data_IF_224853542494
#
_entry.id   IF_224853542494
#
_cell.length_a   1.000
_cell.length_b   1.000
_cell.length_c   1.000
_cell.angle_alpha   90.00
_cell.angle_beta   90.00
_cell.angle_gamma   90.00
#
_symmetry.space_group_name_H-M   'P 1'
#
loop_
_entity.id
_entity.type
_entity.pdbx_description
1 polymer ?
#
# COMPACT_ATOMS: atom_id res chain seq x y z
N UNK A 1 9.18 31.30 20.38
CA UNK A 1 9.37 29.88 19.69
C UNK A 1 8.85 29.57 18.46
N UNK A 2 9.51 29.67 17.93
CA UNK A 2 8.99 29.36 15.66
C UNK A 2 8.71 28.17 16.01
N UNK A 3 7.45 28.26 15.03
CA UNK A 3 6.80 27.34 14.25
C UNK A 3 6.95 26.65 13.35
N UNK A 4 7.70 25.88 13.46
CA UNK A 4 8.52 24.92 11.87
C UNK A 4 6.76 24.69 11.48
N UNK A 5 6.67 25.09 10.06
CA UNK A 5 5.65 24.66 9.07
C UNK A 5 5.98 23.64 8.86
N UNK A 6 5.79 22.29 8.70
CA UNK A 6 5.61 21.22 7.74
C UNK A 6 5.09 21.49 6.38
N UNK A 7 5.91 21.35 5.45
CA UNK A 7 5.00 21.32 4.04
C UNK A 7 3.90 20.16 3.90
N UNK A 8 2.92 20.19 4.33
CA UNK A 8 1.67 19.61 3.71
C UNK A 8 0.84 20.13 2.42
N UNK A 9 1.31 19.13 1.51
CA UNK A 9 -0.02 19.80 0.23
C UNK A 9 0.91 20.07 -0.55
N UNK A 10 2.06 20.40 -0.75
CA UNK A 10 2.90 20.81 -2.01
C UNK A 10 3.33 19.60 -3.10
N UNK A 11 3.41 18.78 -2.43
CA UNK A 11 3.78 17.49 -2.83
C UNK A 11 3.20 16.26 -4.07
N UNK A 12 1.71 16.77 -3.44
CA UNK A 12 0.72 15.86 -4.57
C UNK A 12 0.59 16.92 -5.75
N UNK A 13 0.56 17.58 -5.48
CA UNK A 13 0.35 18.87 -6.64
C UNK A 13 1.25 18.63 -7.53
N UNK A 14 2.71 18.24 -7.17
CA UNK A 14 3.62 18.56 -7.99
C UNK A 14 3.76 16.55 -8.40
N UNK A 15 3.15 15.67 -7.46
CA UNK A 15 3.30 14.41 -8.37
C UNK A 15 2.41 14.01 -9.36
N UNK A 16 0.91 14.88 -9.20
CA UNK A 16 -0.02 14.77 -10.70
C UNK A 16 0.96 15.31 -11.97
N UNK A 17 1.39 16.17 -11.62
CA UNK A 17 2.12 16.74 -12.72
C UNK A 17 3.38 16.58 -13.30
N UNK A 18 4.39 15.57 -12.43
CA UNK A 18 5.00 14.88 -13.14
C UNK A 18 5.05 13.74 -13.72
N UNK A 19 3.73 13.21 -13.15
CA UNK A 19 2.99 11.92 -13.95
C UNK A 19 2.19 12.11 -15.43
N UNK A 20 1.46 13.39 -15.40
CA UNK A 20 0.70 14.12 -16.71
C UNK A 20 2.26 14.76 -17.47
N UNK A 21 3.88 14.82 -17.25
CA UNK A 21 4.45 15.21 -17.78
C UNK A 21 5.10 13.42 -18.68
N UNK A 22 5.21 12.67 -17.70
CA UNK A 22 5.50 11.37 -18.44
C UNK A 22 4.61 11.02 -19.44
N UNK A 23 3.22 10.90 -19.06
CA UNK A 23 2.68 10.22 -20.13
C UNK A 23 2.64 11.30 -21.62
N UNK A 24 2.78 12.08 -21.48
CA UNK A 24 2.87 13.33 -22.67
C UNK A 24 4.34 12.66 -23.16
N UNK A 25 5.27 12.53 -22.81
CA UNK A 25 6.19 12.23 -23.44
C UNK A 25 6.37 10.95 -23.58
N UNK A 26 6.05 9.92 -23.21
CA UNK A 26 5.87 8.75 -23.64
C UNK A 26 4.66 8.80 -25.07
N UNK A 27 3.80 9.71 -25.01
CA UNK A 27 2.82 9.67 -26.33
C UNK A 27 3.43 10.60 -27.61
N UNK A 28 4.44 11.33 -26.98
CA UNK A 28 5.29 11.89 -28.49
C UNK A 28 6.12 11.21 -28.59
N UNK A 29 6.74 9.93 -28.43
CA UNK A 29 7.55 8.98 -28.75
C UNK A 29 7.31 7.79 -29.11
N UNK A 30 5.42 7.43 -29.21
CA UNK A 30 4.71 6.80 -29.85
C UNK A 30 4.38 7.36 -31.47
N UNK A 31 4.55 8.86 -31.05
CA UNK A 31 4.36 9.66 -32.10
C UNK A 31 5.68 9.33 -33.50
N UNK A 32 7.04 9.83 -33.01
CA UNK A 32 7.96 9.39 -33.96
C UNK A 32 7.87 8.40 -34.18
N UNK A 33 8.00 7.10 -33.49
CA UNK A 33 7.45 5.67 -33.98
C UNK A 33 6.85 5.46 -35.36
N UNK A 34 6.00 6.22 -35.19
CA UNK A 34 4.65 6.07 -35.92
C UNK A 34 4.85 7.11 -37.17
N UNK A 35 5.90 8.15 -37.18
CA UNK A 35 6.75 8.58 -38.25
C UNK A 35 8.05 8.02 -38.75
N UNK A 36 8.35 6.99 -38.14
CA UNK A 36 9.72 6.76 -38.68
C UNK A 36 9.36 4.99 -39.64
N UNK A 37 7.94 4.78 -38.86
CA UNK A 37 7.70 3.68 -39.80
C UNK A 37 6.78 4.20 -41.36
N UNK A 38 6.29 5.22 -41.17
CA UNK A 38 6.38 6.27 -42.63
C UNK A 38 6.79 6.47 -43.47
N UNK A 39 8.77 6.66 -42.91
CA UNK A 39 9.27 6.65 -43.37
C UNK A 39 9.94 5.98 -43.96
N UNK A 40 10.20 4.85 -43.03
CA UNK A 40 10.55 3.21 -43.47
C UNK A 40 9.80 2.48 -45.10
N UNK A 41 8.50 2.76 -44.92
CA UNK A 41 7.50 2.93 -46.28
C UNK A 41 7.83 3.29 -47.26
N UNK A 42 8.10 4.68 -46.99
CA UNK A 42 8.85 5.86 -48.01
C UNK A 42 9.97 5.59 -48.74
N UNK A 43 10.80 5.26 -48.04
CA UNK A 43 12.12 4.71 -48.32
C UNK A 43 12.03 3.37 -49.17
N UNK A 44 11.44 2.46 -48.64
CA UNK A 44 11.29 1.06 -49.63
C UNK A 44 10.49 1.17 -51.02
N UNK A 45 9.64 2.19 -50.95
CA UNK A 45 8.95 2.61 -52.12
C UNK A 45 9.94 3.39 -53.47
N UNK A 46 10.59 3.63 -52.48
CA UNK A 46 11.66 4.96 -53.28
C UNK A 46 12.85 3.72 -53.96
N UNK A 47 13.32 3.22 -53.01
CA UNK A 47 14.49 1.47 -53.33
C UNK A 47 13.97 0.84 -54.58
N UNK A 48 12.62 0.45 -54.05
CA UNK A 48 11.88 -0.40 -55.44
C UNK A 48 11.79 0.43 -56.69
N UNK A 49 11.32 2.01 -56.82
CA UNK A 49 11.26 2.20 -58.06
C UNK A 49 12.55 2.29 -58.84
N UNK A 50 14.16 2.96 -57.79
CA UNK A 50 15.07 2.97 -58.39
C UNK A 50 16.03 1.81 -58.36
N UNK A 51 15.38 0.67 -58.22
CA UNK A 51 15.71 -0.40 -58.23
C UNK A 51 15.55 -1.15 -60.50
N UNK A 52 14.09 -0.36 -60.37
CA UNK A 52 13.26 -1.23 -61.17
C UNK A 52 13.67 0.13 -62.55
N UNK A 53 14.07 1.67 -62.45
CA UNK A 53 14.45 2.59 -63.40
C UNK A 53 15.99 2.89 -64.11
N UNK A 54 16.47 2.89 -62.86
CA UNK A 54 18.15 3.08 -62.87
C UNK A 54 18.88 2.25 -63.62
N UNK A 55 19.96 2.41 -64.18
CA UNK A 55 21.08 1.73 -65.24
C UNK A 55 21.65 1.27 -63.95
N UNK A 56 22.50 2.11 -62.77
CA UNK A 56 23.78 1.71 -62.18
C UNK A 56 22.74 0.96 -60.78
N UNK A 57 22.22 -0.60 -61.10
CA UNK A 57 21.70 -1.43 -60.11
C UNK A 57 22.31 -1.70 -58.86
N UNK A 58 24.39 -1.43 -59.01
CA UNK A 58 24.96 -1.69 -57.99
C UNK A 58 25.31 -1.07 -57.21
N UNK A 59 24.95 0.37 -57.73
CA UNK A 59 25.02 1.29 -56.41
C UNK A 59 23.89 1.54 -55.26
N UNK A 60 22.65 0.94 -55.87
CA UNK A 60 21.62 1.26 -55.60
C UNK A 60 21.16 0.34 -54.24
N UNK A 61 21.85 -1.20 -54.72
CA UNK A 61 21.68 -2.19 -53.76
C UNK A 61 22.86 -1.66 -52.72
N UNK A 62 23.93 -1.40 -52.95
CA UNK A 62 25.08 -1.06 -52.15
C UNK A 62 24.18 -0.33 -50.75
N UNK A 63 23.94 1.20 -51.54
CA UNK A 63 22.97 2.29 -51.07
C UNK A 63 21.58 1.78 -49.88
N UNK A 64 20.76 0.75 -50.80
CA UNK A 64 20.09 -0.14 -49.89
C UNK A 64 20.53 -0.77 -48.51
N UNK A 65 21.60 -1.28 -48.88
CA UNK A 65 22.20 -2.23 -48.09
C UNK A 65 22.72 -1.26 -46.68
N UNK A 66 23.21 -0.34 -47.29
CA UNK A 66 23.64 0.65 -45.80
C UNK A 66 22.57 1.67 -45.19
N UNK A 67 21.79 1.64 -45.67
CA UNK A 67 19.84 2.10 -45.35
C UNK A 67 19.61 0.69 -44.82
N UNK A 68 19.56 -0.25 -44.64
CA UNK A 68 18.72 -1.61 -44.07
C UNK A 68 19.47 -1.36 -43.08
N UNK A 69 20.83 -0.97 -42.79
CA UNK A 69 21.47 -1.81 -41.48
C UNK A 69 20.94 -0.47 -40.66
N UNK A 70 21.19 0.54 -41.20
CA UNK A 70 20.27 2.23 -40.43
C UNK A 70 19.27 2.19 -39.88
N UNK A 71 18.21 1.72 -40.81
CA UNK A 71 17.02 1.34 -40.74
C UNK A 71 16.56 0.45 -39.20
N UNK A 72 17.14 -0.90 -39.42
CA UNK A 72 17.65 -1.47 -38.05
C UNK A 72 17.92 -1.16 -36.91
N UNK A 73 18.73 -0.39 -36.95
CA UNK A 73 19.23 0.26 -35.75
C UNK A 73 18.47 1.43 -34.85
N UNK A 74 18.25 2.15 -36.19
CA UNK A 74 17.20 2.88 -35.31
C UNK A 74 15.61 2.73 -35.19
N UNK A 75 15.28 1.97 -35.96
CA UNK A 75 14.00 1.32 -35.04
C UNK A 75 14.10 0.44 -34.11
N UNK A 76 15.43 -0.28 -33.69
CA UNK A 76 15.40 -0.46 -32.57
C UNK A 76 15.80 -0.05 -31.16
N UNK A 77 16.54 1.18 -31.50
CA UNK A 77 17.14 2.55 -30.42
C UNK A 77 15.47 3.17 -30.14
N UNK A 78 14.76 3.16 -30.72
CA UNK A 78 13.17 3.69 -31.10
C UNK A 78 12.19 3.10 -30.13
N UNK A 79 12.16 1.59 -30.58
CA UNK A 79 11.68 1.00 -29.67
C UNK A 79 12.26 0.43 -28.38
N UNK A 80 13.42 0.74 -28.04
CA UNK A 80 14.19 0.67 -26.31
C UNK A 80 13.77 2.04 -26.10
N UNK A 81 13.75 3.13 -26.75
CA UNK A 81 13.20 4.50 -25.68
C UNK A 81 12.10 3.99 -25.40
N UNK A 82 11.12 3.56 -26.32
CA UNK A 82 9.48 3.71 -25.84
C UNK A 82 9.19 2.07 -24.93
N UNK A 83 9.93 1.03 -24.96
CA UNK A 83 10.08 0.01 -24.46
C UNK A 83 10.29 0.67 -22.58
N UNK A 84 11.52 1.78 -22.61
CA UNK A 84 11.93 2.44 -21.35
C UNK A 84 10.77 3.25 -20.43
N UNK A 85 10.27 3.95 -21.28
CA UNK A 85 9.46 5.31 -20.77
C UNK A 85 7.93 4.88 -20.47
N UNK A 86 7.54 3.32 -21.31
CA UNK A 86 6.70 2.41 -20.49
C UNK A 86 6.64 2.00 -19.41
N UNK A 87 8.33 1.18 -18.74
CA UNK A 87 8.48 0.90 -17.57
C UNK A 87 8.37 1.68 -16.43
N UNK A 88 9.19 3.09 -17.07
CA UNK A 88 9.15 3.87 -15.95
C UNK A 88 7.55 4.50 -15.62
N UNK A 89 7.08 4.87 -16.17
CA UNK A 89 5.13 4.34 -15.77
C UNK A 89 4.73 3.70 -15.17
N UNK A 90 5.18 2.15 -15.32
CA UNK A 90 4.63 1.19 -14.83
C UNK A 90 5.14 0.94 -13.33
N UNK A 91 6.64 1.46 -13.08
CA UNK A 91 6.98 1.46 -11.87
C UNK A 91 6.48 2.95 -11.13
N UNK A 92 6.37 3.53 -11.33
CA UNK A 92 5.31 4.56 -10.76
C UNK A 92 4.05 4.05 -10.23
N UNK A 93 3.51 3.54 -11.05
CA UNK A 93 2.11 3.19 -10.93
C UNK A 93 2.40 1.87 -9.87
N UNK A 94 3.18 0.87 -9.84
CA UNK A 94 3.21 -0.08 -9.27
C UNK A 94 3.35 0.63 -7.91
N UNK A 95 4.56 1.38 -7.46
CA UNK A 95 4.41 2.41 -6.41
C UNK A 95 2.86 3.04 -5.93
N UNK A 96 2.62 3.59 -6.46
CA UNK A 96 0.95 3.77 -6.23
C UNK A 96 0.42 3.03 -5.93
N UNK A 97 0.18 2.10 -6.34
CA UNK A 97 -1.00 0.86 -5.81
C UNK A 97 -0.49 -0.02 -4.78
N UNK A 98 0.66 -0.08 -4.61
CA UNK A 98 1.59 -0.53 -2.99
C UNK A 98 1.25 -0.19 -1.71
N UNK A 99 1.41 1.71 -2.52
CA UNK A 99 1.05 2.57 -0.86
C UNK A 99 -0.52 2.68 -0.72
N UNK A 100 -1.10 2.03 -2.22
CA UNK A 100 -2.85 2.57 -1.67
C UNK A 100 -3.55 0.53 -0.84
N UNK A 101 -2.54 -0.12 -1.25
CA UNK A 101 -2.80 -1.61 -0.64
C UNK A 101 -2.52 -1.48 1.05
N UNK A 102 -0.99 -0.64 0.83
CA UNK A 102 -0.50 -0.73 2.67
C UNK A 102 -1.83 -0.08 3.26
N UNK A 103 -2.16 1.31 2.92
CA UNK A 103 -3.92 1.82 3.48
C UNK A 103 -4.82 1.15 3.57
N UNK A 104 -5.67 0.68 2.71
CA UNK A 104 -6.09 -0.99 2.35
C UNK A 104 -6.33 -1.74 3.60
N UNK A 105 -5.27 -2.43 4.28
CA UNK A 105 -4.63 -3.00 4.76
C UNK A 105 -4.59 -2.83 6.23
N UNK A 106 -4.35 -1.30 6.60
CA UNK A 106 -4.05 -0.74 7.71
C UNK A 106 -6.01 -0.43 8.13
N UNK A 107 -6.74 0.09 7.61
CA UNK A 107 -8.01 0.11 7.14
C UNK A 107 -9.03 -1.25 8.02
N UNK A 108 -8.80 -2.36 7.75
CA UNK A 108 -8.69 -3.62 7.55
C UNK A 108 -8.75 -3.87 8.85
N UNK A 109 -7.27 -3.86 8.99
CA UNK A 109 -6.80 -4.48 10.13
C UNK A 109 -7.41 -3.58 11.73
N UNK A 110 -7.53 -2.31 11.18
CA UNK A 110 -8.25 -1.45 12.31
C UNK A 110 -9.78 -2.23 12.51
N UNK A 111 -10.40 -2.27 11.78
CA UNK A 111 -11.91 -2.63 11.47
C UNK A 111 -11.90 -3.71 12.10
N UNK A 112 -11.14 -5.03 12.22
CA UNK A 112 -11.09 -6.34 12.23
C UNK A 112 -10.41 -6.31 13.89
N UNK A 113 -9.59 -5.58 14.20
CA UNK A 113 -9.55 -4.80 15.52
C UNK A 113 -10.58 -4.52 16.67
N UNK A 114 -11.30 -3.40 15.77
CA UNK A 114 -12.52 -3.18 16.13
C UNK A 114 -14.14 -4.48 16.55
N UNK A 115 -14.19 -5.41 15.57
CA UNK A 115 -15.30 -6.76 15.84
C UNK A 115 -14.56 -7.09 17.34
N UNK A 116 -13.09 -7.51 17.26
CA UNK A 116 -12.63 -8.44 18.24
C UNK A 116 -13.11 -7.39 19.56
N UNK A 117 -12.59 -6.54 19.86
CA UNK A 117 -13.23 -5.47 20.97
C UNK A 117 -14.98 -6.01 21.08
N UNK A 118 -15.58 -5.46 20.24
CA UNK A 118 -16.69 -5.66 20.67
C UNK A 118 -17.34 -7.21 20.44
N UNK A 119 -17.11 -7.78 20.26
CA UNK A 119 -17.51 -9.49 20.59
C UNK A 119 -16.85 -10.15 21.80
N UNK A 120 -15.85 -8.89 22.27
CA UNK A 120 -14.74 -9.36 23.38
C UNK A 120 -15.54 -8.46 25.04
N UNK A 121 -16.57 -7.29 24.50
CA UNK A 121 -16.95 -6.58 25.21
C UNK A 121 -18.73 -7.39 25.70
N UNK A 122 -18.96 -8.13 24.49
CA UNK A 122 -20.34 -7.95 24.59
C UNK A 122 -20.49 -9.93 25.28
N UNK A 123 -18.81 -10.72 25.34
CA UNK A 123 -18.70 -11.77 26.07
C UNK A 123 -19.37 -11.53 27.68
N UNK A 124 -17.97 -10.37 27.95
CA UNK A 124 -18.05 -9.61 29.13
C UNK A 124 -19.15 -9.21 30.15
N UNK A 125 -19.77 -9.43 29.29
CA UNK A 125 -21.56 -8.07 29.39
C UNK A 125 -22.33 -9.68 30.09
N UNK A 126 -22.39 -10.31 29.04
CA UNK A 126 -22.79 -11.78 29.43
C UNK A 126 -22.20 -12.56 31.03
N UNK A 127 -21.34 -12.67 30.64
CA UNK A 127 -20.82 -13.42 31.90
C UNK A 127 -20.86 -12.14 33.22
N UNK A 128 -20.82 -11.11 33.48
CA UNK A 128 -21.31 -10.27 34.65
C UNK A 128 -22.82 -10.15 35.34
N UNK A 129 -23.92 -11.04 34.00
CA UNK A 129 -25.31 -11.31 34.35
C UNK A 129 -25.37 -12.35 35.03
N UNK A 130 -24.07 -13.77 34.67
CA UNK A 130 -24.08 -14.90 35.46
C UNK A 130 -23.73 -14.65 37.24
N UNK A 131 -24.41 -14.79 38.04
CA UNK A 131 -23.75 -14.73 39.41
C UNK A 131 -23.84 -16.05 39.60
N UNK A 132 -22.78 -16.37 40.29
CA UNK A 132 -21.92 -17.38 40.65
C UNK A 132 -21.92 -17.19 42.10
N UNK A 133 -22.72 -18.22 42.55
CA UNK A 133 -22.57 -17.49 44.03
C UNK A 133 -21.33 -18.50 45.05
N UNK A 134 -20.80 -17.59 45.48
CA UNK A 134 -19.21 -17.92 46.31
C UNK A 134 -19.40 -18.74 47.41
N UNK A 135 -19.32 -19.99 47.37
CA UNK A 135 -19.96 -20.93 48.23
C UNK A 135 -18.51 -20.67 49.28
N UNK A 136 -18.01 -20.62 50.27
CA UNK A 136 -17.15 -20.77 51.56
C UNK A 136 -17.37 -22.31 52.11
N UNK A 137 -16.53 -22.37 51.71
CA UNK A 137 -16.54 -24.67 52.40
C UNK A 137 -15.78 -24.16 54.01
N UNK A 138 -17.41 -24.55 54.79
CA UNK A 138 -16.96 -24.63 56.18
C UNK A 138 -17.75 -26.30 56.92
N UNK A 139 -17.05 -26.51 57.03
CA UNK A 139 -16.51 -27.94 57.86
C UNK A 139 -17.23 -27.16 59.20
N UNK A 140 -18.18 -27.92 59.50
CA UNK A 140 -19.33 -27.79 61.04
C UNK A 140 -18.71 -28.71 61.28
N UNK A 141 -17.91 -28.75 62.53
CA UNK A 141 -17.48 -29.57 63.16
C UNK A 141 -18.61 -30.03 64.14
N UNK A 142 -19.50 -31.14 64.39
CA UNK A 142 -20.11 -31.65 65.25
C UNK A 142 -20.09 -30.81 66.61
N UNK A 143 -21.00 -30.53 67.43
CA UNK A 143 -20.52 -29.62 69.25
C UNK A 143 -20.04 -30.81 69.97
N UNK A 144 -19.03 -31.09 70.35
CA UNK A 144 -18.75 -31.80 71.36
C UNK A 144 -17.12 -31.81 71.94
N UNK A 145 -16.18 -30.43 71.95
CA UNK A 145 -15.23 -30.41 72.91
C UNK A 145 -14.28 -29.14 72.71
N UNK A 146 -14.86 -28.15 74.43
CA UNK A 146 -13.81 -27.31 74.21
C UNK A 146 -12.43 -27.49 74.59
N UNK A 147 -12.02 -26.97 73.56
CA UNK A 147 -10.72 -25.93 74.26
C UNK A 147 -10.33 -25.13 73.69
N UNK A 148 -10.06 -24.20 74.29
CA UNK A 148 -8.97 -22.99 74.03
C UNK A 148 -7.99 -22.81 73.23
N UNK A 149 -7.12 -21.97 71.75
CA UNK A 149 -6.33 -21.96 71.62
C UNK A 149 -6.39 -21.41 70.36
N UNK A 150 -5.96 -19.73 70.15
CA UNK A 150 -5.67 -18.60 69.20
C UNK A 150 -5.11 -19.36 68.34
N UNK A 151 -4.94 -18.54 67.12
CA UNK A 151 -4.03 -18.14 65.93
C UNK A 151 -4.19 -19.37 64.70
N UNK A 152 -5.53 -18.69 64.10
CA UNK A 152 -5.43 -19.37 62.84
C UNK A 152 -4.99 -18.14 61.80
N UNK A 153 -3.78 -18.51 61.02
CA UNK A 153 -3.62 -18.36 60.03
C UNK A 153 -3.99 -17.53 58.75
N UNK A 154 -4.69 -16.07 58.63
CA UNK A 154 -5.22 -15.85 57.11
C UNK A 154 -4.38 -16.02 56.22
N UNK A 155 -5.01 -17.26 55.51
CA UNK A 155 -4.41 -17.41 54.13
C UNK A 155 -5.62 -16.89 53.08
N UNK A 156 -5.17 -15.25 52.69
CA UNK A 156 -5.64 -14.63 51.93
C UNK A 156 -6.01 -15.11 50.44
N UNK A 157 -7.24 -15.84 50.16
CA UNK A 157 -7.11 -16.12 48.88
C UNK A 157 -7.32 -14.72 47.67
N UNK A 158 -6.45 -14.70 47.19
CA UNK A 158 -6.12 -13.48 45.99
C UNK A 158 -7.09 -14.35 44.84
N UNK A 159 -8.65 -13.78 44.60
CA UNK A 159 -9.65 -14.46 43.54
C UNK A 159 -8.99 -13.29 42.45
N UNK A 160 -8.12 -13.85 41.74
CA UNK A 160 -7.33 -13.33 40.47
C UNK A 160 -9.26 -12.95 39.64
N UNK A 161 -9.37 -11.30 39.62
CA UNK A 161 -10.25 -10.94 38.86
C UNK A 161 -8.60 -10.19 37.47
N UNK A 162 -9.55 -11.11 36.67
CA UNK A 162 -8.65 -10.50 35.44
C UNK A 162 -9.12 -9.23 35.26
N UNK A 163 -8.45 -8.16 35.46
CA UNK A 163 -8.45 -6.96 35.06
C UNK A 163 -8.88 -6.58 33.68
N UNK A 164 -9.48 -6.82 33.34
CA UNK A 164 -10.07 -6.86 31.46
C UNK A 164 -9.87 -5.29 31.19
N UNK A 165 -10.30 -3.87 32.33
CA UNK A 165 -9.91 -2.61 32.52
C UNK A 165 -9.08 -1.81 31.24
N UNK A 166 -8.00 -2.32 31.59
CA UNK A 166 -6.92 -1.83 31.27
C UNK A 166 -6.60 -2.08 29.78
N UNK A 167 -6.73 -2.81 29.15
CA UNK A 167 -6.57 -3.21 27.65
C UNK A 167 -7.40 -2.18 27.15
N UNK A 168 -8.93 -1.73 27.30
CA UNK A 168 -9.68 -0.63 26.30
C UNK A 168 -9.48 0.11 26.64
N UNK A 169 -8.87 0.85 27.68
CA UNK A 169 -7.96 2.37 27.95
C UNK A 169 -7.66 2.56 27.02
N UNK A 170 -6.79 1.28 27.07
CA UNK A 170 -5.43 1.54 25.74
C UNK A 170 -5.55 1.50 24.71
N UNK A 171 -6.72 0.89 24.28
CA UNK A 171 -7.41 0.55 23.13
C UNK A 171 -8.18 1.79 22.49
N UNK A 172 -8.98 2.77 23.18
CA UNK A 172 -9.57 3.68 23.08
C UNK A 172 -8.41 5.05 22.93
N UNK A 173 -7.14 5.11 23.71
CA UNK A 173 -6.28 6.22 23.62
C UNK A 173 -5.44 5.73 23.02
N UNK A 174 -5.13 4.32 22.02
CA UNK A 174 -4.50 4.13 20.64
C UNK A 174 -5.17 4.77 19.42
N UNK A 175 -6.78 4.35 19.58
CA UNK A 175 -7.74 4.80 18.40
C UNK A 175 -7.51 6.46 18.51
N UNK A 176 -7.86 6.99 19.57
CA UNK A 176 -7.47 8.39 20.04
C UNK A 176 -6.61 9.25 19.35
N UNK A 177 -5.39 8.59 19.39
CA UNK A 177 -3.95 9.09 18.92
C UNK A 177 -4.23 8.66 17.42
N UNK A 178 -4.49 8.11 17.10
CA UNK A 178 -4.27 7.99 15.07
C UNK A 178 -5.43 8.41 14.28
N UNK A 179 -6.60 9.11 14.84
CA UNK A 179 -7.36 10.11 14.32
C UNK A 179 -7.21 11.17 14.71
N UNK A 180 -6.26 11.69 15.91
CA UNK A 180 -5.60 13.21 15.96
C UNK A 180 -4.79 13.66 14.82
N UNK A 181 -3.74 12.68 14.18
CA UNK A 181 -2.67 13.22 13.38
C UNK A 181 -3.39 13.30 11.69
N UNK A 182 -4.87 13.40 11.39
CA UNK A 182 -5.45 13.89 10.00
C UNK A 182 -5.70 15.34 10.88
N UNK A 183 -4.99 16.72 9.93
CA UNK A 183 -5.32 17.89 10.47
C UNK A 183 -7.06 18.28 9.74
N UNK A 184 -7.86 19.26 10.37
CA UNK A 184 -9.20 19.59 9.96
C UNK A 184 -9.21 19.93 8.37
N UNK A 185 -9.92 20.04 7.41
CA UNK A 185 -10.31 20.69 6.62
C UNK A 185 -10.19 21.94 6.62
N UNK A 186 -9.23 22.95 5.50
CA UNK A 186 -8.94 24.40 5.89
C UNK A 186 -10.59 24.70 4.94
N UNK A 187 -11.10 25.58 5.87
CA UNK A 187 -12.47 26.34 5.57
C UNK A 187 -12.23 27.39 4.39
#
# INVERSE_FOLDING_TARGET
>A
MTASSFPISREASNYDEVSMQQSLMFSDSLKDLKNLRAQLYSAAEYFELSFTNDDQKQIVVETLKDYAVKALVNTVDHLGSVTYKVNDLLDEKVDEVSGTELRVSCIEQRLRTCLQYIDHEGRSQQSLVINTPKFHKRYILPVGETMRGSDGTKLKYQGSFLDDGDDWHQFRNAVRATIKETPPPVR
#
